data_IF_662202713642
#
_entry.id   IF_662202713642
#
_cell.length_a   1.000
_cell.length_b   1.000
_cell.length_c   1.000
_cell.angle_alpha   90.00
_cell.angle_beta   90.00
_cell.angle_gamma   90.00
#
_symmetry.space_group_name_H-M   'P 1'
#
loop_
_entity.id
_entity.type
_entity.pdbx_description
1 polymer ?
#
# COMPACT_ATOMS: atom_id res chain seq x y z
N UNK A 1 23.22 -17.92 1.00
CA UNK A 1 23.00 -17.72 2.07
C UNK A 1 21.63 -17.17 2.43
N UNK A 2 20.94 -18.24 3.65
CA UNK A 2 19.63 -18.27 3.72
C UNK A 2 18.90 -16.90 4.01
N UNK A 3 17.82 -17.01 3.79
CA UNK A 3 16.55 -15.84 3.72
C UNK A 3 16.37 -15.52 5.43
N UNK A 4 16.57 -16.72 6.18
CA UNK A 4 16.04 -16.38 7.56
C UNK A 4 17.72 -15.14 8.00
N UNK A 5 18.80 -16.19 7.64
CA UNK A 5 20.15 -15.10 7.89
C UNK A 5 20.15 -13.58 7.77
N UNK A 6 19.31 -13.49 6.52
CA UNK A 6 19.41 -12.34 5.55
C UNK A 6 18.46 -11.62 6.41
N UNK A 7 17.50 -12.00 6.68
CA UNK A 7 16.30 -10.59 7.34
C UNK A 7 16.79 -10.67 8.78
N UNK A 8 17.70 -11.73 9.59
CA UNK A 8 17.90 -12.00 11.30
C UNK A 8 18.94 -10.60 11.05
N UNK A 9 19.92 -10.29 9.85
CA UNK A 9 21.09 -9.48 9.76
C UNK A 9 20.58 -8.37 9.58
N UNK A 10 19.71 -8.03 8.45
CA UNK A 10 19.35 -6.66 7.79
C UNK A 10 18.38 -6.25 8.90
N UNK A 11 17.72 -6.88 9.23
CA UNK A 11 17.01 -6.24 10.83
C UNK A 11 17.69 -5.81 11.85
N UNK A 12 18.53 -6.43 12.24
CA UNK A 12 19.90 -5.72 13.55
C UNK A 12 20.46 -5.36 12.85
N UNK A 13 20.62 -4.28 11.58
CA UNK A 13 20.88 -3.36 10.73
C UNK A 13 20.22 -2.17 10.72
N UNK A 14 19.36 -2.75 10.24
CA UNK A 14 18.21 -1.54 10.21
C UNK A 14 17.69 -0.86 11.09
N UNK A 15 18.11 0.52 11.19
CA UNK A 15 17.26 1.84 12.06
C UNK A 15 17.14 2.72 11.44
N UNK A 16 15.66 2.86 11.14
CA UNK A 16 14.71 3.77 10.76
C UNK A 16 14.90 5.34 11.07
N UNK A 17 16.10 5.70 12.12
CA UNK A 17 16.13 6.79 12.53
C UNK A 17 17.65 7.76 11.49
N UNK A 18 18.64 6.40 11.56
CA UNK A 18 19.68 6.60 10.67
C UNK A 18 19.53 7.00 9.47
N UNK A 19 20.78 8.18 9.08
CA UNK A 19 20.21 8.77 7.56
C UNK A 19 21.10 7.40 6.93
N UNK A 20 22.04 7.11 7.42
CA UNK A 20 23.00 6.21 6.11
C UNK A 20 23.28 5.02 7.26
N UNK A 21 22.50 3.73 6.26
CA UNK A 21 24.11 2.35 6.89
C UNK A 21 24.25 1.72 5.89
N UNK A 22 25.26 1.21 6.20
CA UNK A 22 26.61 0.69 5.44
C UNK A 22 26.40 -1.44 5.55
N UNK A 23 25.77 -2.14 4.48
CA UNK A 23 25.64 -2.92 4.47
C UNK A 23 27.00 -3.85 3.81
N UNK A 24 27.78 -3.79 4.34
CA UNK A 24 29.14 -4.29 3.51
C UNK A 24 29.40 -5.74 3.32
N UNK A 25 28.46 -6.83 3.95
CA UNK A 25 27.98 -8.23 3.72
C UNK A 25 27.21 -8.31 2.25
N UNK A 26 26.31 -7.23 2.28
CA UNK A 26 26.20 -7.28 0.78
C UNK A 26 26.26 -5.79 -0.87
N UNK A 27 27.42 -5.71 -0.03
CA UNK A 27 27.81 -4.50 -0.79
C UNK A 27 26.91 -3.30 -1.20
N UNK A 28 26.29 -2.84 -0.44
CA UNK A 28 24.79 -1.90 -0.47
C UNK A 28 24.41 -1.25 0.80
N UNK A 29 24.48 0.01 0.38
CA UNK A 29 23.62 1.03 1.48
C UNK A 29 22.58 1.15 1.60
N UNK A 30 21.71 1.87 2.73
CA UNK A 30 20.43 1.98 2.88
C UNK A 30 20.54 3.23 3.13
N UNK A 31 19.03 4.33 2.30
CA UNK A 31 19.56 5.91 2.54
C UNK A 31 17.89 6.15 3.68
N UNK A 32 17.89 6.48 4.29
CA UNK A 32 16.81 6.88 4.91
C UNK A 32 16.17 8.07 4.47
N UNK A 33 15.51 8.49 3.50
CA UNK A 33 15.94 9.78 3.06
C UNK A 33 14.50 10.42 3.27
N UNK A 34 14.41 11.55 3.84
CA UNK A 34 13.07 12.44 4.33
C UNK A 34 12.57 12.90 3.20
N UNK A 35 10.98 13.25 3.46
CA UNK A 35 10.32 13.73 2.91
C UNK A 35 9.16 14.60 3.38
N UNK A 36 8.66 15.60 3.39
CA UNK A 36 7.80 16.31 3.66
C UNK A 36 6.61 16.10 2.18
N UNK A 37 5.22 15.72 2.92
CA UNK A 37 4.25 15.64 1.76
C UNK A 37 3.44 16.87 1.73
N UNK A 38 3.12 17.45 0.96
CA UNK A 38 2.27 18.56 0.29
C UNK A 38 0.68 18.60 0.78
N UNK A 39 0.94 17.27 0.40
CA UNK A 39 -0.74 16.51 0.03
C UNK A 39 -1.82 16.25 1.45
N UNK A 40 -1.14 16.82 2.82
CA UNK A 40 -2.15 16.31 3.63
C UNK A 40 -3.48 16.74 4.15
N UNK A 41 -3.65 17.91 3.47
CA UNK A 41 -5.13 19.34 3.15
C UNK A 41 -6.17 18.26 2.32
N UNK A 42 -6.27 17.38 1.69
CA UNK A 42 -6.94 16.40 1.34
C UNK A 42 -7.59 15.18 2.61
N UNK A 43 -6.94 15.41 3.82
CA UNK A 43 -7.50 14.22 4.27
C UNK A 43 -8.34 14.86 5.43
N UNK A 44 -9.16 14.28 6.39
CA UNK A 44 -10.33 14.40 6.90
C UNK A 44 -9.94 15.69 8.07
N UNK A 45 -10.64 15.79 8.52
CA UNK A 45 -9.38 17.01 9.76
C UNK A 45 -9.86 18.43 9.76
N UNK A 46 -10.47 19.19 8.42
CA UNK A 46 -10.54 20.57 8.19
C UNK A 46 -11.88 20.85 8.36
N UNK A 47 -11.87 21.73 8.52
CA UNK A 47 -13.72 22.57 8.48
C UNK A 47 -14.22 22.70 6.95
N UNK A 48 -13.11 23.30 6.20
CA UNK A 48 -13.31 23.54 4.74
C UNK A 48 -11.82 23.06 3.84
N UNK A 49 -12.53 22.46 2.83
CA UNK A 49 -11.59 21.98 1.86
C UNK A 49 -11.30 23.10 0.68
N UNK A 50 -9.89 22.76 -0.01
CA UNK A 50 -10.06 23.64 -1.26
C UNK A 50 -9.53 22.57 -2.34
N UNK A 51 -10.21 22.54 -3.36
CA UNK A 51 -9.20 21.61 -4.48
C UNK A 51 -8.60 22.96 -5.68
N UNK A 52 -7.05 23.46 -5.18
CA UNK A 52 -6.82 23.92 -6.07
C UNK A 52 -6.68 23.95 -7.56
N UNK A 53 -6.77 22.32 -7.97
CA UNK A 53 -7.00 22.03 -9.41
C UNK A 53 -7.96 22.65 -10.15
N UNK A 54 -9.20 22.83 -9.34
CA UNK A 54 -10.72 23.10 -10.32
C UNK A 54 -11.07 24.90 -9.30
N UNK A 55 -10.27 24.90 -8.58
CA UNK A 55 -11.19 26.48 -7.65
C UNK A 55 -12.10 26.15 -7.52
N UNK A 56 -12.49 25.07 -6.58
CA UNK A 56 -13.77 24.72 -5.96
C UNK A 56 -13.48 24.54 -4.62
N UNK A 57 -14.06 25.07 -3.29
CA UNK A 57 -14.09 24.91 -2.06
C UNK A 57 -15.14 24.16 -1.50
N UNK A 58 -15.12 22.87 -0.30
CA UNK A 58 -16.32 22.24 0.40
C UNK A 58 -15.89 22.63 1.65
N UNK A 59 -17.44 22.45 2.15
CA UNK A 59 -17.15 22.34 3.73
C UNK A 59 -17.42 20.77 3.99
N UNK A 60 -16.71 20.36 5.54
CA UNK A 60 -16.62 19.14 5.96
C UNK A 60 -18.10 18.65 6.31
N UNK A 61 -18.38 17.63 5.58
CA UNK A 61 -19.27 17.06 5.59
C UNK A 61 -19.80 16.00 6.79
N UNK A 62 -18.49 15.24 7.45
CA UNK A 62 -18.81 14.52 8.63
C UNK A 62 -17.88 15.34 9.98
N UNK A 63 -19.74 15.37 10.92
CA UNK A 63 -18.84 15.71 12.03
C UNK A 63 -19.02 14.66 12.67
N UNK A 64 -17.99 14.20 13.38
CA UNK A 64 -18.29 12.98 14.52
C UNK A 64 -18.70 13.56 15.67
N UNK A 65 -20.07 13.62 15.49
CA UNK A 65 -20.79 14.27 16.81
C UNK A 65 -20.98 13.41 17.77
N UNK A 66 -20.73 12.22 17.73
CA UNK A 66 -20.53 11.06 18.79
C UNK A 66 -19.54 11.19 19.67
N UNK A 67 -20.06 11.45 20.94
CA UNK A 67 -19.38 11.34 22.22
C UNK A 67 -20.06 9.55 22.78
N UNK A 68 -18.89 8.56 21.67
CA UNK A 68 -18.68 7.60 22.24
C UNK A 68 -18.46 7.59 23.54
N UNK A 69 -19.11 6.78 24.93
CA UNK A 69 -19.11 6.31 25.79
C UNK A 69 -17.91 5.25 25.83
N UNK A 70 -16.60 5.74 25.40
CA UNK A 70 -15.44 4.37 25.22
C UNK A 70 -14.49 5.62 25.03
N UNK A 71 -13.41 5.99 26.02
CA UNK A 71 -12.39 7.38 26.34
C UNK A 71 -11.30 6.71 25.09
N UNK A 72 -10.83 5.43 25.07
CA UNK A 72 -9.95 5.18 24.32
C UNK A 72 -10.43 5.35 22.96
N UNK A 73 -11.64 4.90 22.64
CA UNK A 73 -11.88 4.88 21.01
C UNK A 73 -11.92 6.49 20.52
N UNK A 74 -12.50 6.84 21.42
CA UNK A 74 -12.85 8.71 21.02
C UNK A 74 -11.68 9.13 20.93
N UNK A 75 -10.70 9.10 21.99
CA UNK A 75 -9.50 9.56 21.85
C UNK A 75 -8.63 9.71 20.34
N UNK A 76 -8.71 7.95 20.10
CA UNK A 76 -8.29 7.76 18.52
C UNK A 76 -9.25 8.46 17.56
N UNK A 77 -10.45 8.93 17.68
CA UNK A 77 -11.16 9.41 16.10
C UNK A 77 -10.86 10.62 16.34
N UNK A 78 -10.90 11.13 17.60
CA UNK A 78 -10.67 12.73 17.81
C UNK A 78 -9.21 13.15 17.00
N UNK A 79 -8.14 12.31 16.88
CA UNK A 79 -7.41 12.51 15.46
C UNK A 79 -7.23 13.07 14.51
N UNK A 80 -7.33 14.57 13.68
CA UNK A 80 -7.40 15.20 12.46
C UNK A 80 -6.77 14.43 11.49
N UNK A 81 -6.72 13.69 11.05
CA UNK A 81 -5.82 13.27 9.61
C UNK A 81 -5.14 13.84 8.99
N UNK A 82 -5.36 15.52 8.56
CA UNK A 82 -4.58 16.29 8.42
C UNK A 82 -3.28 16.87 9.13
N UNK A 83 -3.67 16.73 10.22
CA UNK A 83 -2.66 17.00 11.26
C UNK A 83 -1.82 16.19 11.98
N UNK A 84 -1.70 14.87 11.64
CA UNK A 84 -0.79 13.77 12.33
C UNK A 84 0.57 14.30 11.55
N UNK A 85 1.68 15.01 12.32
CA UNK A 85 2.97 15.14 12.12
C UNK A 85 3.65 13.85 11.62
N UNK A 86 3.63 12.31 11.80
CA UNK A 86 3.87 11.53 11.36
C UNK A 86 3.62 10.88 9.71
N UNK A 87 2.70 11.60 9.11
CA UNK A 87 2.13 11.56 8.01
C UNK A 87 2.34 12.32 7.31
N UNK A 88 2.73 13.41 7.83
CA UNK A 88 3.57 15.21 7.26
C UNK A 88 5.10 14.59 6.83
N UNK A 89 5.66 14.47 7.76
CA UNK A 89 6.97 14.20 7.54
C UNK A 89 7.61 12.68 8.03
N UNK A 90 7.55 12.25 7.12
CA UNK A 90 8.45 11.03 7.11
C UNK A 90 9.80 10.72 6.47
N UNK A 91 10.30 9.58 6.50
CA UNK A 91 11.43 9.03 6.25
C UNK A 91 11.16 8.03 5.22
N UNK A 92 11.79 7.80 4.06
CA UNK A 92 11.92 6.75 3.10
C UNK A 92 13.14 5.63 2.94
N UNK A 93 12.94 4.19 2.69
CA UNK A 93 14.78 3.67 2.62
C UNK A 93 15.03 3.56 1.20
N UNK A 94 16.01 3.28 0.33
CA UNK A 94 16.42 3.46 -0.39
C UNK A 94 17.55 2.31 -0.42
N UNK A 95 17.82 1.28 -0.60
CA UNK A 95 18.55 0.33 -0.57
C UNK A 95 19.01 0.34 -2.55
N UNK A 96 20.53 0.85 -2.06
CA UNK A 96 21.50 0.60 -3.64
C UNK A 96 22.63 0.49 -3.34
N UNK A 97 23.43 0.13 -4.34
CA UNK A 97 24.99 -0.77 -4.74
C UNK A 97 25.47 0.84 -4.37
N UNK A 98 26.78 -0.02 -3.52
CA UNK A 98 27.99 1.03 -3.65
C UNK A 98 28.26 1.96 -4.63
N UNK A 99 28.31 1.17 -6.03
CA UNK A 99 28.91 1.43 -7.07
C UNK A 99 27.74 2.69 -7.48
N UNK A 100 27.00 2.83 -6.98
CA UNK A 100 26.09 3.61 -7.84
C UNK A 100 26.10 5.35 -7.15
N UNK A 101 26.49 6.45 -7.83
CA UNK A 101 26.17 7.54 -7.42
C UNK A 101 24.97 7.89 -7.43
N UNK A 102 24.24 8.39 -8.80
CA UNK A 102 22.93 8.73 -9.53
C UNK A 102 21.95 7.83 -9.84
N UNK A 103 20.98 6.87 -9.52
CA UNK A 103 20.44 5.75 -9.91
C UNK A 103 19.60 6.68 -11.11
N UNK A 104 19.78 5.62 -11.99
CA UNK A 104 18.92 5.73 -13.36
C UNK A 104 17.57 4.86 -13.61
N UNK A 105 17.89 4.06 -12.82
CA UNK A 105 16.48 2.94 -12.78
C UNK A 105 16.19 2.64 -11.38
N UNK A 106 15.32 2.66 -11.24
CA UNK A 106 14.14 2.36 -9.58
C UNK A 106 13.25 1.83 -9.81
N UNK A 107 12.99 0.91 -8.42
CA UNK A 107 12.19 0.39 -8.39
C UNK A 107 10.94 0.48 -7.09
N UNK A 108 10.21 1.46 -7.28
CA UNK A 108 9.27 1.95 -5.77
C UNK A 108 8.57 0.41 -5.62
N UNK A 109 8.85 0.43 -4.29
CA UNK A 109 7.87 -0.98 -3.38
C UNK A 109 6.62 -0.50 -2.61
N UNK A 110 5.78 -0.94 -3.26
CA UNK A 110 4.81 -0.87 -2.19
C UNK A 110 4.27 -1.62 -1.36
N UNK A 111 4.15 -1.57 0.26
CA UNK A 111 3.67 -2.76 1.11
C UNK A 111 2.21 -2.43 1.48
N UNK A 112 1.61 -3.71 2.00
CA UNK A 112 1.03 -4.15 2.68
C UNK A 112 -0.10 -3.68 3.70
N UNK A 113 -1.63 -3.43 3.55
CA UNK A 113 -2.44 -3.11 4.72
C UNK A 113 -1.60 -2.99 5.83
N UNK A 114 -1.99 -2.27 6.78
CA UNK A 114 -1.82 -2.23 8.11
C UNK A 114 -0.24 -2.84 8.68
N UNK A 115 0.52 -2.91 7.58
CA UNK A 115 2.34 -2.86 8.04
C UNK A 115 2.64 -1.82 8.84
N UNK A 116 3.27 -1.75 10.28
CA UNK A 116 4.05 -1.21 10.78
C UNK A 116 5.62 -1.44 10.93
N UNK A 117 6.26 -2.20 10.24
CA UNK A 117 7.65 -2.45 10.16
C UNK A 117 7.92 -2.52 8.59
N UNK A 118 9.36 -2.36 8.42
CA UNK A 118 9.76 -2.31 6.95
C UNK A 118 10.35 -4.07 7.02
N UNK A 119 10.90 -4.81 8.05
CA UNK A 119 11.20 -5.95 8.33
C UNK A 119 11.45 -7.06 7.46
N UNK A 120 9.66 -7.70 7.00
CA UNK A 120 9.64 -8.08 6.00
C UNK A 120 10.01 -7.83 4.82
N UNK A 121 10.54 -6.61 4.31
CA UNK A 121 10.47 -6.02 2.59
C UNK A 121 12.12 -5.80 2.97
N UNK A 122 13.01 -5.74 3.69
CA UNK A 122 14.24 -5.40 4.11
C UNK A 122 15.23 -6.61 3.32
N UNK A 123 14.71 -7.82 3.35
CA UNK A 123 15.00 -8.77 2.35
C UNK A 123 14.93 -8.90 0.90
N UNK A 124 13.56 -8.61 0.84
CA UNK A 124 12.96 -8.53 -0.58
C UNK A 124 13.62 -7.32 -1.40
N UNK A 125 14.02 -6.01 -0.76
CA UNK A 125 14.66 -5.06 -1.18
C UNK A 125 16.18 -5.70 -1.63
N UNK A 126 16.64 -6.06 -0.56
CA UNK A 126 18.08 -6.61 -0.75
C UNK A 126 17.86 -7.37 -2.31
N UNK A 127 17.45 -8.50 -2.16
CA UNK A 127 17.28 -9.63 -3.53
C UNK A 127 16.99 -8.54 -4.46
N UNK A 128 15.81 -7.73 -4.34
CA UNK A 128 15.68 -6.92 -5.78
C UNK A 128 16.97 -6.40 -6.34
N UNK A 129 17.58 -5.50 -5.34
CA UNK A 129 19.11 -4.99 -5.92
C UNK A 129 19.92 -5.95 -6.50
N UNK A 130 20.17 -6.97 -5.61
CA UNK A 130 20.78 -8.49 -6.15
C UNK A 130 20.79 -8.65 -7.89
N UNK A 131 19.42 -9.08 -7.99
CA UNK A 131 19.08 -9.67 -8.86
C UNK A 131 19.07 -8.92 -10.47
N UNK A 132 18.34 -7.41 -10.11
CA UNK A 132 18.04 -6.52 -11.16
C UNK A 132 19.32 -5.95 -11.17
N UNK A 133 19.92 -5.40 -10.08
CA UNK A 133 20.47 -4.02 -9.96
C UNK A 133 20.17 -2.61 -10.15
N UNK A 134 19.25 -2.90 -10.06
CA UNK A 134 18.38 -1.36 -9.94
C UNK A 134 18.18 -0.81 -8.52
N UNK A 135 18.41 0.57 -8.19
CA UNK A 135 17.53 0.77 -7.10
C UNK A 135 16.19 0.20 -6.57
N UNK A 136 15.90 0.02 -5.25
CA UNK A 136 14.95 -0.11 -4.45
C UNK A 136 14.36 0.47 -3.39
N UNK A 137 13.36 1.46 -3.69
CA UNK A 137 13.06 2.33 -2.81
C UNK A 137 11.43 1.78 -1.96
N UNK A 138 11.71 2.01 -0.91
CA UNK A 138 10.68 1.37 -0.05
C UNK A 138 9.58 3.09 0.47
N UNK A 139 8.54 3.13 -0.18
CA UNK A 139 7.69 3.92 -0.14
C UNK A 139 6.52 4.04 0.99
N UNK A 140 6.29 4.46 2.20
CA UNK A 140 5.54 4.02 2.94
C UNK A 140 4.02 4.65 2.86
N UNK A 141 2.81 4.24 2.45
CA UNK A 141 1.74 4.34 1.73
C UNK A 141 1.23 5.52 3.52
N UNK A 142 0.10 6.12 3.42
CA UNK A 142 -0.32 7.22 4.46
C UNK A 142 -1.05 6.23 5.54
N UNK A 143 -0.69 6.68 6.62
CA UNK A 143 -1.07 6.26 8.53
C UNK A 143 -0.18 4.85 8.24
N UNK A 144 0.90 3.96 7.60
CA UNK A 144 1.41 3.12 7.72
C UNK A 144 3.13 3.18 7.99
N UNK A 145 3.95 2.40 8.30
CA UNK A 145 5.09 2.19 8.85
C UNK A 145 5.72 3.41 10.15
N UNK A 146 6.51 4.16 9.56
CA UNK A 146 6.90 5.50 10.31
C UNK A 146 5.62 6.79 9.70
N UNK A 147 5.14 6.61 9.18
CA UNK A 147 4.16 7.81 8.90
C UNK A 147 2.52 7.97 9.71
N UNK A 148 2.43 6.51 10.59
CA UNK A 148 1.76 6.31 11.52
C UNK A 148 1.84 7.21 12.83
N UNK A 149 1.09 7.36 13.73
CA UNK A 149 1.31 7.60 15.55
C UNK A 149 1.84 6.41 15.64
N UNK A 150 2.92 6.79 17.00
CA UNK A 150 3.52 5.87 17.73
C UNK A 150 2.80 5.31 18.55
N UNK A 151 1.61 5.83 19.12
CA UNK A 151 0.57 5.29 19.56
C UNK A 151 -0.51 4.66 19.58
N UNK A 152 -0.41 4.30 18.04
CA UNK A 152 -1.39 3.41 17.20
C UNK A 152 -0.39 1.85 17.10
N UNK A 153 1.09 1.47 17.94
CA UNK A 153 1.87 0.23 17.68
C UNK A 153 2.34 0.28 19.30
N UNK A 154 1.76 1.22 20.29
CA UNK A 154 1.86 0.95 21.16
C UNK A 154 0.90 -0.49 22.13
N UNK A 155 1.49 -1.76 22.56
CA UNK A 155 0.20 -2.29 23.23
C UNK A 155 -0.29 -2.16 24.50
N UNK A 156 -0.32 -1.28 25.13
CA UNK A 156 -0.84 -0.89 26.40
C UNK A 156 -2.43 -0.19 25.94
N UNK A 157 -2.02 1.01 25.00
CA UNK A 157 -2.67 1.67 25.01
C UNK A 157 -3.93 0.77 23.64
N UNK A 158 -3.52 -0.06 22.96
CA UNK A 158 -4.02 -0.75 21.89
C UNK A 158 -4.67 -2.01 22.61
N UNK A 159 -4.28 -2.36 23.55
CA UNK A 159 -5.20 -2.97 24.63
C UNK A 159 -6.45 -2.52 24.83
N UNK A 160 -6.29 -1.62 25.68
CA UNK A 160 -7.38 -0.83 25.70
C UNK A 160 -8.88 -0.58 24.62
N UNK A 161 -8.17 -0.09 23.74
CA UNK A 161 -8.84 0.33 22.50
C UNK A 161 -9.40 -0.91 21.69
N UNK A 162 -9.17 -2.23 22.07
CA UNK A 162 -9.58 -3.69 21.43
C UNK A 162 -10.63 -3.95 22.62
N UNK A 163 -10.41 -3.79 24.01
CA UNK A 163 -11.46 -3.87 25.08
C UNK A 163 -12.37 -3.00 24.56
N UNK A 164 -12.46 -2.12 24.55
CA UNK A 164 -13.52 -1.08 24.25
C UNK A 164 -14.15 -1.70 22.97
N UNK A 165 -13.75 -1.50 22.29
CA UNK A 165 -14.02 -2.24 20.63
C UNK A 165 -14.99 -3.32 20.93
N UNK A 166 -14.29 -4.38 21.98
CA UNK A 166 -15.23 -5.81 21.49
C UNK A 166 -16.58 -5.15 22.59
N UNK A 167 -16.34 -4.51 23.77
CA UNK A 167 -17.40 -3.63 24.42
C UNK A 167 -18.84 -3.40 23.64
N UNK A 168 -18.58 -2.34 22.90
CA UNK A 168 -18.95 -1.62 21.73
C UNK A 168 -19.50 -2.86 20.57
N UNK A 169 -18.95 -3.54 19.96
CA UNK A 169 -19.01 -4.56 19.13
C UNK A 169 -19.10 -5.92 19.69
N UNK A 170 -20.00 -6.63 20.32
CA UNK A 170 -20.04 -7.41 21.03
C UNK A 170 -19.70 -8.78 20.01
N UNK A 171 -20.05 -9.00 18.83
CA UNK A 171 -19.83 -9.76 17.61
C UNK A 171 -18.31 -9.75 16.89
N UNK A 172 -17.87 -8.51 17.33
CA UNK A 172 -16.51 -8.10 16.23
C UNK A 172 -15.75 -9.66 16.51
N UNK A 173 -15.43 -10.13 15.41
CA UNK A 173 -14.29 -11.11 14.68
C UNK A 173 -13.21 -10.45 14.82
N UNK A 174 -11.81 -10.98 14.47
CA UNK A 174 -10.43 -10.60 14.41
C UNK A 174 -10.27 -9.58 14.50
N UNK A 175 -10.78 -8.94 15.85
CA UNK A 175 -10.34 -7.53 16.52
C UNK A 175 -8.85 -7.94 17.84
N UNK A 176 -7.97 -7.19 16.89
CA UNK A 176 -6.63 -7.35 17.85
C UNK A 176 -5.92 -6.09 17.73
N UNK A 177 -4.84 -6.10 19.10
CA UNK A 177 -4.10 -5.02 18.98
C UNK A 177 -3.37 -4.60 18.34
N UNK A 178 -2.51 -5.44 16.59
CA UNK A 178 -2.46 -5.22 15.61
C UNK A 178 -3.12 -4.48 14.44
N UNK A 179 -4.48 -4.81 14.82
CA UNK A 179 -5.70 -3.98 13.81
C UNK A 179 -6.52 -3.16 14.30
N UNK A 180 -6.60 -2.78 15.81
CA UNK A 180 -8.19 -1.81 16.61
C UNK A 180 -7.33 -0.16 16.00
N UNK A 181 -6.35 -0.05 15.88
CA UNK A 181 -6.16 1.57 15.22
C UNK A 181 -6.71 1.87 14.46
N UNK A 182 -6.14 1.23 13.02
CA UNK A 182 -7.22 1.09 11.80
C UNK A 182 -8.08 0.66 11.57
N UNK A 183 -8.92 -0.45 11.99
CA UNK A 183 -10.03 -0.67 12.11
C UNK A 183 -11.11 0.07 12.75
N UNK A 184 -10.74 0.51 13.96
CA UNK A 184 -11.75 2.03 14.75
C UNK A 184 -11.59 3.18 13.35
N UNK A 185 -10.37 3.26 12.98
CA UNK A 185 -10.68 4.64 12.06
C UNK A 185 -11.88 4.31 10.58
N UNK A 186 -11.34 3.30 9.78
CA UNK A 186 -11.99 2.63 8.97
C UNK A 186 -13.22 2.16 9.05
N UNK A 187 -14.11 2.24 10.12
CA UNK A 187 -15.14 1.61 10.28
C UNK A 187 -15.84 2.63 10.81
N UNK A 188 -15.68 3.65 11.56
CA UNK A 188 -15.95 5.15 11.71
C UNK A 188 -16.32 6.24 10.30
N UNK A 189 -14.90 6.18 9.79
CA UNK A 189 -14.84 7.08 8.52
C UNK A 189 -14.28 5.82 7.58
N UNK A 190 -15.21 5.13 6.61
CA UNK A 190 -14.66 4.53 5.74
C UNK A 190 -13.92 4.98 4.45
N UNK A 191 -14.43 6.18 4.26
CA UNK A 191 -13.78 7.36 2.99
C UNK A 191 -12.12 7.95 3.05
N UNK A 192 -11.45 7.28 4.72
CA UNK A 192 -10.15 7.74 4.97
C UNK A 192 -9.26 6.51 4.33
N UNK A 193 -10.29 5.58 3.71
CA UNK A 193 -9.31 4.48 2.32
C UNK A 193 -9.09 5.14 1.45
N UNK A 194 -10.11 5.99 0.81
CA UNK A 194 -9.56 6.98 -0.80
C UNK A 194 -8.78 7.85 -0.07
N UNK A 195 -9.06 8.99 0.92
CA UNK A 195 -8.10 9.68 1.30
C UNK A 195 -6.85 9.38 1.33
N UNK A 196 -6.72 8.55 2.32
CA UNK A 196 -5.22 8.23 2.40
C UNK A 196 -4.25 7.51 1.01
N UNK A 197 -5.32 6.63 0.00
CA UNK A 197 -5.11 6.14 -1.32
C UNK A 197 -4.49 7.52 -2.06
N UNK A 198 -5.54 8.68 -2.19
CA UNK A 198 -5.06 9.90 -2.86
C UNK A 198 -3.93 10.24 -2.60
N UNK A 199 -3.67 10.57 -0.95
CA UNK A 199 -2.21 11.09 -0.67
C UNK A 199 -1.42 10.30 -0.75
N UNK A 200 -1.06 9.05 -0.77
CA UNK A 200 -0.44 8.38 -1.42
C UNK A 200 0.09 8.52 -2.36
N UNK A 201 -0.63 8.52 -3.12
CA UNK A 201 -1.07 9.02 -4.93
C UNK A 201 -0.19 10.15 -5.11
N UNK A 202 -0.45 11.03 -4.44
CA UNK A 202 0.12 12.41 -5.15
C UNK A 202 1.48 12.42 -4.37
N UNK A 203 1.94 11.87 -2.88
CA UNK A 203 3.03 11.95 -2.46
C UNK A 203 4.20 11.16 -3.76
N UNK A 204 3.58 9.73 -4.01
CA UNK A 204 4.34 9.14 -4.90
C UNK A 204 4.90 10.37 -6.35
N UNK A 205 3.41 10.94 -6.95
CA UNK A 205 3.72 12.32 -7.70
C UNK A 205 4.45 12.79 -7.75
N UNK A 206 4.84 13.48 -6.41
CA UNK A 206 5.25 14.67 -5.74
C UNK A 206 7.25 14.57 -5.65
N UNK A 207 7.50 12.66 -5.56
CA UNK A 207 8.24 12.73 -5.65
C UNK A 207 9.19 11.95 -6.80
N UNK A 208 8.20 11.93 -7.48
CA UNK A 208 8.66 11.90 -9.33
C UNK A 208 8.92 13.19 -9.66
N UNK A 209 8.23 14.26 -9.26
CA UNK A 209 8.22 15.26 -9.59
C UNK A 209 9.77 16.34 -9.21
N UNK A 210 10.05 16.09 -7.84
CA UNK A 210 11.26 16.29 -7.73
C UNK A 210 12.35 15.46 -8.22
N UNK A 211 12.46 13.93 -8.87
CA UNK A 211 13.01 13.48 -9.46
C UNK A 211 13.32 13.99 -10.80
N UNK A 212 12.17 14.39 -11.56
CA UNK A 212 12.50 15.08 -12.78
C UNK A 212 12.91 16.31 -13.27
N UNK A 213 12.51 17.08 -11.79
CA UNK A 213 13.44 18.41 -11.45
C UNK A 213 14.71 18.06 -11.43
N UNK A 214 15.50 17.02 -11.16
CA UNK A 214 17.04 16.83 -10.84
C UNK A 214 17.01 17.07 -9.40
N UNK A 215 16.15 17.53 -8.27
CA UNK A 215 16.67 17.75 -7.19
C UNK A 215 16.59 16.84 -5.94
N UNK A 216 16.64 15.32 -6.31
CA UNK A 216 16.25 14.59 -6.25
C UNK A 216 17.60 13.56 -5.65
N UNK A 217 18.47 13.77 -4.09
CA UNK A 217 19.88 13.48 -4.30
C UNK A 217 20.42 11.93 -4.63
N UNK A 218 19.77 10.89 -4.65
CA UNK A 218 19.83 10.16 -4.83
C UNK A 218 20.06 9.42 -6.23
N UNK A 219 18.92 10.12 -6.76
CA UNK A 219 18.29 9.30 -8.22
C UNK A 219 18.50 10.54 -9.28
N UNK A 220 18.71 9.82 -10.78
CA UNK A 220 19.05 10.75 -12.09
C UNK A 220 17.46 11.52 -12.22
N UNK A 221 17.56 12.37 -13.10
CA UNK A 221 15.90 13.08 -13.31
C UNK A 221 15.52 12.33 -14.86
N UNK A 222 16.22 11.31 -15.24
CA UNK A 222 15.71 10.54 -16.14
C UNK A 222 15.55 9.34 -16.03
N UNK A 223 15.17 8.90 -14.09
CA UNK A 223 15.37 7.28 -14.35
C UNK A 223 14.01 6.84 -14.35
N UNK A 224 14.11 5.32 -15.21
CA UNK A 224 13.14 4.93 -15.21
C UNK A 224 12.68 4.15 -14.07
N UNK A 225 11.28 4.66 -13.58
CA UNK A 225 10.33 4.40 -12.18
C UNK A 225 9.80 2.46 -12.97
N UNK A 226 10.08 1.85 -11.99
CA UNK A 226 9.46 0.80 -12.04
C UNK A 226 8.54 0.26 -10.55
N UNK A 227 8.08 -0.69 -10.33
CA UNK A 227 7.05 -0.77 -9.48
C UNK A 227 6.76 -2.19 -8.68
N UNK A 228 7.71 -2.54 -7.45
CA UNK A 228 6.90 -3.79 -7.33
C UNK A 228 6.35 -3.21 -5.88
N UNK A 229 5.21 -4.11 -5.63
CA UNK A 229 3.86 -3.61 -4.93
C UNK A 229 3.40 -5.15 -4.31
N UNK A 230 2.92 -5.00 -3.18
CA UNK A 230 2.09 -6.35 -2.31
C UNK A 230 0.47 -5.92 -1.98
N UNK A 231 0.03 -7.17 -2.10
CA UNK A 231 -1.34 -7.10 -1.40
C UNK A 231 -2.01 -5.53 -1.30
N UNK A 232 -2.72 -4.36 -0.63
CA UNK A 232 -2.78 -2.99 -1.28
C UNK A 232 -2.15 -1.78 -1.89
N UNK A 233 -0.87 -2.24 -1.57
CA UNK A 233 0.09 -1.64 -2.67
C UNK A 233 0.04 -2.02 -3.58
N UNK A 234 -0.57 -3.16 -4.53
CA UNK A 234 -0.63 -3.49 -5.36
C UNK A 234 -1.44 -2.73 -6.17
N UNK A 235 -2.86 -2.74 -5.25
CA UNK A 235 -4.16 -1.94 -5.86
C UNK A 235 -4.01 -0.72 -6.22
N UNK A 236 -2.89 -0.06 -5.26
CA UNK A 236 -2.52 1.29 -5.63
C UNK A 236 -1.23 1.94 -6.76
N UNK A 237 -0.68 0.30 -7.15
CA UNK A 237 0.41 1.20 -7.91
C UNK A 237 -0.47 0.38 -9.02
N UNK A 238 -1.32 -0.43 -9.44
CA UNK A 238 -2.26 -0.81 -10.16
C UNK A 238 -2.92 0.42 -11.01
N UNK A 239 -3.55 0.84 -10.30
CA UNK A 239 -4.32 2.53 -10.21
C UNK A 239 -3.44 3.36 -10.50
N UNK A 240 -2.26 3.60 -10.38
CA UNK A 240 -0.77 4.76 -10.55
C UNK A 240 -0.78 4.19 -12.05
N UNK A 241 -0.88 2.71 -12.60
CA UNK A 241 -0.19 2.37 -13.89
C UNK A 241 -1.60 2.89 -14.75
N UNK A 242 -2.47 2.47 -14.18
CA UNK A 242 -3.98 2.56 -15.04
C UNK A 242 -4.11 3.94 -15.37
N UNK A 243 -3.61 5.02 -14.20
CA UNK A 243 -4.05 6.58 -14.89
C UNK A 243 -3.24 6.89 -15.27
N UNK A 244 -1.77 6.79 -15.43
CA UNK A 244 -0.32 7.68 -15.92
C UNK A 244 -0.48 8.99 -15.76
N UNK A 245 -0.89 9.29 -15.10
CA UNK A 245 -0.83 10.92 -14.56
C UNK A 245 0.66 11.25 -15.75
N UNK A 246 0.32 12.65 -16.29
CA UNK A 246 1.78 13.37 -16.66
C UNK A 246 2.34 12.29 -17.82
N UNK A 247 1.52 10.92 -17.76
CA UNK A 247 2.71 9.78 -18.96
C UNK A 247 4.19 9.55 -18.07
N UNK A 248 4.21 9.91 -16.66
CA UNK A 248 5.14 9.28 -15.69
C UNK A 248 5.57 8.36 -15.74
N UNK A 249 4.24 6.84 -16.21
CA UNK A 249 4.41 5.51 -16.12
C UNK A 249 4.02 4.99 -17.22
N UNK A 250 4.58 5.94 -18.32
CA UNK A 250 4.55 5.42 -19.83
C UNK A 250 5.50 4.20 -20.26
N UNK A 251 6.11 4.20 -19.31
CA UNK A 251 7.48 2.64 -19.46
C UNK A 251 7.60 1.97 -18.62
N UNK A 252 6.83 2.36 -17.24
CA UNK A 252 6.84 1.40 -15.93
C UNK A 252 6.16 0.13 -16.44
N UNK A 253 7.21 -0.48 -15.18
CA UNK A 253 6.50 -2.34 -15.05
C UNK A 253 6.19 -1.94 -14.07
N UNK A 254 5.10 -2.99 -13.65
CA UNK A 254 4.26 -3.30 -12.30
C UNK A 254 4.36 -4.87 -11.83
N UNK A 255 4.98 -5.44 -11.29
CA UNK A 255 5.11 -6.64 -10.79
C UNK A 255 4.22 -6.73 -9.30
N UNK A 256 3.22 -7.16 -9.21
CA UNK A 256 2.57 -7.57 -8.10
C UNK A 256 2.70 -8.89 -7.25
N UNK A 257 2.66 -8.63 -6.06
CA UNK A 257 3.02 -9.98 -5.07
C UNK A 257 1.75 -10.02 -4.09
N UNK A 258 0.76 -11.20 -4.23
CA UNK A 258 -0.53 -10.89 -3.76
C UNK A 258 -1.46 -10.12 -3.84
N UNK A 259 -1.79 -9.77 -5.11
CA UNK A 259 -2.68 -8.33 -5.03
C UNK A 259 -2.92 -8.57 -7.02
N UNK A 260 -3.66 -7.84 -7.17
CA UNK A 260 -4.06 -7.68 -8.27
C UNK A 260 -5.95 -7.82 -8.04
N UNK A 261 -6.60 -8.07 -7.35
CA UNK A 261 -8.13 -8.17 -7.84
C UNK A 261 -8.31 -6.50 -7.16
N UNK A 262 -9.88 -6.44 -7.79
CA UNK A 262 -10.42 -5.19 -7.31
C UNK A 262 -10.90 -5.36 -5.81
N UNK A 263 -11.27 -3.83 -5.30
CA UNK A 263 -11.62 -4.19 -3.72
C UNK A 263 -12.54 -5.28 -3.41
N UNK A 264 -13.87 -5.54 -4.30
CA UNK A 264 -14.92 -6.42 -3.41
C UNK A 264 -14.50 -7.82 -3.98
N UNK A 265 -13.04 -8.01 -4.41
CA UNK A 265 -12.40 -9.68 -4.66
C UNK A 265 -11.60 -10.13 -3.67
N UNK A 266 -11.48 -8.93 -2.58
CA UNK A 266 -10.57 -9.53 -1.56
C UNK A 266 -10.97 -9.22 -0.38
N UNK A 267 -10.57 -10.31 0.56
CA UNK A 267 -10.83 -10.29 2.43
C UNK A 267 -10.07 -10.38 3.47
N UNK A 268 -9.51 -9.11 3.44
CA UNK A 268 -8.90 -8.30 4.25
C UNK A 268 -9.43 -8.36 6.00
N UNK A 269 -10.64 -9.63 5.83
CA UNK A 269 -10.98 -9.61 7.85
C UNK A 269 -9.76 -10.86 8.58
N UNK A 270 -8.93 -10.21 8.84
CA UNK A 270 -7.83 -11.34 9.52
C UNK A 270 -7.10 -10.53 10.93
N UNK A 271 -7.04 -11.21 11.60
CA UNK A 271 -6.04 -10.66 12.84
C UNK A 271 -5.41 -9.31 12.88
N UNK A 272 -4.25 -9.55 11.82
CA UNK A 272 -3.51 -8.57 11.14
C UNK A 272 -3.58 -7.64 10.23
N UNK A 273 -5.01 -7.53 9.98
CA UNK A 273 -5.57 -6.54 8.49
C UNK A 273 -6.69 -5.81 9.23
N UNK A 274 -7.04 -6.10 9.06
CA UNK A 274 -9.08 -5.43 9.28
C UNK A 274 -9.87 -6.79 10.38
N UNK A 275 -10.76 -5.63 10.98
CA UNK A 275 -11.54 -6.92 11.83
C UNK A 275 -12.74 -6.56 10.96
N UNK A 276 -14.12 -7.53 11.75
CA UNK A 276 -14.96 -7.69 10.83
C UNK A 276 -15.85 -6.54 10.40
N UNK A 277 -15.89 -5.70 12.10
CA UNK A 277 -16.63 -4.50 11.52
C UNK A 277 -16.20 -3.37 10.25
N UNK A 278 -14.87 -3.31 10.49
CA UNK A 278 -14.61 -2.39 9.28
C UNK A 278 -14.55 -2.74 8.26
N UNK A 279 -14.08 -4.02 7.98
CA UNK A 279 -14.70 -4.79 6.49
C UNK A 279 -15.72 -4.71 6.08
N UNK A 280 -16.75 -4.85 6.93
CA UNK A 280 -18.34 -4.35 6.81
C UNK A 280 -18.45 -3.12 6.04
N UNK A 281 -17.61 -2.49 7.41
CA UNK A 281 -18.04 -0.34 6.77
C UNK A 281 -17.48 -0.12 5.21
N UNK A 282 -16.04 -0.77 4.78
CA UNK A 282 -15.33 -0.02 3.66
C UNK A 282 -16.63 -1.34 2.55
N UNK A 283 -16.80 -2.39 2.73
CA UNK A 283 -17.28 -3.28 1.71
C UNK A 283 -19.12 -2.03 1.77
N UNK A 284 -19.77 -1.87 2.84
CA UNK A 284 -20.82 -1.14 2.76
C UNK A 284 -21.02 0.30 1.56
N UNK A 285 -19.64 0.73 2.65
CA UNK A 285 -19.69 2.32 1.88
C UNK A 285 -19.31 2.42 0.55
N UNK A 286 -18.19 1.24 -0.21
CA UNK A 286 -17.83 1.11 -1.91
C UNK A 286 -18.26 0.59 -2.48
N UNK A 287 -19.21 -0.70 -2.17
CA UNK A 287 -19.35 -1.53 -2.92
C UNK A 287 -21.15 -1.68 -3.09
N UNK A 288 -21.52 -1.24 -1.93
CA UNK A 288 -23.30 -1.46 -1.27
C UNK A 288 -24.00 0.00 -1.80
N UNK A 289 -23.38 1.04 -1.18
CA UNK A 289 -23.58 2.26 -1.29
C UNK A 289 -23.33 3.77 -1.52
N UNK A 290 -22.03 3.82 -2.79
CA UNK A 290 -20.94 4.59 -3.13
C UNK A 290 -22.01 5.46 -3.60
N UNK A 291 -22.96 5.13 -4.29
CA UNK A 291 -23.80 6.45 -5.53
C UNK A 291 -24.55 7.09 -4.42
N UNK A 292 -25.04 6.93 -3.39
CA UNK A 292 -25.90 7.18 -2.18
C UNK A 292 -24.68 8.60 -1.22
N UNK A 293 -23.50 7.62 -0.93
CA UNK A 293 -22.98 8.79 -0.56
C UNK A 293 -22.13 9.97 -1.12
N UNK A 294 -22.23 9.34 -2.55
CA UNK A 294 -21.65 10.41 -3.64
C UNK A 294 -22.58 12.04 -3.86
N UNK A 295 -23.94 11.52 -3.40
CA UNK A 295 -24.76 12.17 -3.25
C UNK A 295 -24.96 13.18 -1.71
N UNK A 296 -24.68 12.52 -1.08
CA UNK A 296 -24.35 13.33 0.29
C UNK A 296 -22.81 14.23 0.38
N UNK A 297 -21.75 13.37 0.18
CA UNK A 297 -20.64 13.90 -0.11
C UNK A 297 -19.70 14.40 -1.04
N UNK A 298 -20.20 15.76 -1.19
CA UNK A 298 -19.95 16.72 -2.42
C UNK A 298 -18.27 16.68 -2.86
N UNK A 299 -17.42 16.54 -1.75
CA UNK A 299 -16.43 16.65 -1.97
C UNK A 299 -15.30 15.47 -2.37
N UNK A 300 -16.34 14.30 -2.16
CA UNK A 300 -15.88 12.25 -2.62
C UNK A 300 -16.45 12.63 -4.11
N UNK A 301 -17.61 12.83 -4.09
CA UNK A 301 -18.50 13.09 -5.58
C UNK A 301 -16.98 13.92 -6.43
N UNK A 302 -16.50 15.27 -6.11
CA UNK A 302 -16.01 15.94 -6.89
C UNK A 302 -14.62 14.90 -7.03
N UNK A 303 -14.00 14.46 -6.48
CA UNK A 303 -12.69 13.54 -6.40
C UNK A 303 -13.08 12.13 -7.14
N UNK A 304 -14.40 12.08 -7.38
CA UNK A 304 -15.02 11.27 -8.23
C UNK A 304 -15.10 10.79 -9.59
N UNK A 305 -15.05 12.71 -10.01
CA UNK A 305 -15.89 12.51 -11.13
C UNK A 305 -14.73 12.53 -12.38
N UNK A 306 -15.43 12.91 -13.39
CA UNK A 306 -13.76 13.18 -14.43
C UNK A 306 -13.21 14.70 -14.14
N UNK A 307 -13.30 15.34 -13.79
CA UNK A 307 -12.74 16.20 -13.40
C UNK A 307 -11.79 15.46 -12.69
N UNK A 308 -11.13 15.04 -11.82
CA UNK A 308 -10.15 14.15 -11.46
C UNK A 308 -9.90 12.78 -12.19
N UNK A 309 -9.04 12.88 -12.87
CA UNK A 309 -8.45 11.54 -13.63
C UNK A 309 -8.04 9.84 -12.95
N UNK A 310 -7.24 11.13 -11.72
CA UNK A 310 -7.53 9.68 -10.95
C UNK A 310 -8.70 8.94 -10.29
N UNK A 311 -9.53 9.73 -9.43
CA UNK A 311 -10.72 9.44 -8.85
C UNK A 311 -11.74 8.70 -10.23
N UNK A 312 -11.92 8.35 -11.04
CA UNK A 312 -11.92 7.78 -12.29
C UNK A 312 -11.75 6.40 -12.43
N UNK A 313 -10.35 5.89 -11.55
CA UNK A 313 -9.43 4.92 -12.07
C UNK A 313 -9.91 4.17 -10.58
N UNK A 314 -9.71 4.95 -9.48
CA UNK A 314 -9.77 4.26 -8.32
C UNK A 314 -11.46 4.13 -8.04
N UNK A 315 -12.34 4.69 -8.84
CA UNK A 315 -13.73 4.43 -8.74
C UNK A 315 -13.70 2.64 -9.80
N UNK A 316 -13.17 2.61 -10.86
CA UNK A 316 -13.03 1.27 -11.74
C UNK A 316 -12.38 -0.06 -10.94
N UNK A 317 -11.67 0.17 -9.56
CA UNK A 317 -11.10 -0.19 -9.33
C UNK A 317 -11.86 -0.88 -7.46
N UNK A 318 -12.71 -0.53 -7.82
CA UNK A 318 -13.84 -0.69 -6.29
C UNK A 318 -14.65 -2.00 -6.23
N UNK A 319 -15.41 -1.82 -7.60
CA UNK A 319 -16.28 -3.36 -7.90
C UNK A 319 -15.71 -3.77 -9.12
N UNK A 320 -15.81 -5.03 -9.27
CA UNK A 320 -15.21 -6.00 -10.23
C UNK A 320 -16.64 -5.89 -11.47
N UNK A 321 -17.64 -6.13 -11.12
CA UNK A 321 -18.68 -5.72 -11.99
C UNK A 321 -19.32 -4.89 -12.34
N UNK A 322 -18.48 -3.45 -11.88
CA UNK A 322 -18.48 -1.97 -12.97
C UNK A 322 -17.33 -1.30 -13.33
N UNK A 323 -17.84 -0.65 -14.27
CA UNK A 323 -16.85 -0.24 -15.27
C UNK A 323 -15.90 -0.90 -16.06
N UNK A 324 -16.44 -2.15 -16.13
CA UNK A 324 -15.61 -2.88 -17.12
C UNK A 324 -14.79 -2.91 -18.06
N UNK A 325 -15.85 -2.10 -19.16
CA UNK A 325 -15.20 -1.62 -20.46
C UNK A 325 -14.02 -0.84 -20.41
N UNK A 326 -14.44 0.25 -19.04
CA UNK A 326 -13.38 1.07 -19.07
C UNK A 326 -12.15 0.70 -18.52
N UNK A 327 -11.92 -0.20 -17.35
CA UNK A 327 -10.76 -0.37 -16.56
C UNK A 327 -10.00 -1.40 -17.41
N UNK A 328 -11.02 -2.76 -17.99
CA UNK A 328 -10.46 -3.61 -19.49
C UNK A 328 -9.92 -2.78 -20.38
N UNK A 329 -10.12 -1.90 -21.03
CA UNK A 329 -9.53 -1.17 -22.15
C UNK A 329 -8.58 -0.93 -21.86
N UNK A 330 -8.24 -0.24 -20.89
CA UNK A 330 -6.86 0.22 -20.03
C UNK A 330 -6.08 -0.61 -19.62
N UNK A 331 -6.22 -1.85 -19.09
CA UNK A 331 -5.37 -2.87 -19.25
C UNK A 331 -4.81 -3.66 -20.30
N UNK A 332 -5.81 -4.21 -21.25
CA UNK A 332 -5.11 -4.11 -22.70
C UNK A 332 -4.23 -3.73 -22.75
N UNK A 333 -4.34 -2.12 -22.96
CA UNK A 333 -3.03 -1.11 -23.45
C UNK A 333 -1.57 -1.25 -22.71
N UNK A 334 -2.11 -2.03 -21.03
CA UNK A 334 -0.38 -1.62 -20.46
C UNK A 334 -0.09 -3.41 -20.65
N UNK A 335 -0.83 -4.54 -20.52
CA UNK A 335 -0.96 -5.54 -20.56
C UNK A 335 0.77 -6.51 -20.25
N UNK A 336 1.13 -5.90 -21.25
CA UNK A 336 2.71 -6.32 -21.36
C UNK A 336 3.60 -6.11 -20.46
N UNK A 337 3.24 -4.98 -19.51
CA UNK A 337 4.14 -4.27 -18.58
C UNK A 337 3.49 -4.39 -17.24
N UNK A 338 2.62 -5.19 -17.20
CA UNK A 338 2.30 -5.72 -15.66
C UNK A 338 1.83 -7.48 -15.53
N UNK A 339 2.37 -7.87 -14.66
CA UNK A 339 2.41 -9.05 -14.06
C UNK A 339 2.54 -9.35 -12.59
N UNK A 340 1.53 -10.77 -12.23
CA UNK A 340 1.73 -10.82 -10.34
C UNK A 340 1.94 -12.40 -10.33
N UNK A 341 2.53 -12.14 -9.38
CA UNK A 341 2.77 -13.66 -8.47
C UNK A 341 1.15 -14.32 -7.49
N UNK A 342 0.73 -14.70 -7.49
CA UNK A 342 -0.46 -14.84 -6.40
C UNK A 342 0.01 -16.32 -5.23
N UNK A 343 -0.35 -16.30 -4.40
CA UNK A 343 -0.09 -17.73 -3.63
C UNK A 343 -1.54 -18.48 -3.79
N UNK A 344 -1.63 -19.61 -4.16
CA UNK A 344 -2.62 -20.40 -3.84
C UNK A 344 -3.60 -20.81 -2.48
N UNK A 345 -2.82 -20.59 -1.60
CA UNK A 345 -3.38 -20.68 -0.03
C UNK A 345 -3.58 -19.39 0.49
N UNK A 346 -3.41 -18.42 -0.23
CA UNK A 346 -3.45 -16.74 0.42
C UNK A 346 -5.53 -16.63 0.25
N UNK A 347 -5.79 -16.51 1.13
CA UNK A 347 -7.33 -16.45 2.31
C UNK A 347 -7.56 -15.04 1.81
N UNK A 348 -6.66 -13.86 1.80
CA UNK A 348 -6.74 -12.38 1.80
C UNK A 348 -7.06 -12.06 0.45
N UNK A 349 -6.15 -12.71 -0.54
CA UNK A 349 -5.96 -11.89 -1.88
C UNK A 349 -5.84 -13.62 -2.46
N UNK A 350 -7.13 -13.87 -2.85
CA UNK A 350 -7.29 -15.36 -3.37
C UNK A 350 -6.86 -15.51 -5.27
N UNK A 351 -5.95 -16.43 -5.11
CA UNK A 351 -5.43 -16.89 -6.53
C UNK A 351 -6.11 -16.55 -7.53
N UNK A 352 -7.57 -17.36 -7.38
CA UNK A 352 -8.25 -17.23 -8.42
C UNK A 352 -9.05 -15.55 -8.69
N UNK A 353 -9.40 -14.36 -7.61
CA UNK A 353 -9.46 -13.83 -7.94
C UNK A 353 -8.25 -12.68 -8.62
N UNK A 354 -7.05 -13.20 -8.85
CA UNK A 354 -5.70 -12.36 -9.23
C UNK A 354 -6.04 -12.59 -10.97
N UNK A 355 -6.25 -14.06 -11.45
CA UNK A 355 -6.64 -14.21 -12.41
C UNK A 355 -7.68 -13.83 -12.76
N UNK A 356 -8.75 -13.58 -12.45
CA UNK A 356 -9.73 -12.85 -13.00
C UNK A 356 -10.36 -11.47 -12.72
N UNK A 357 -9.31 -11.11 -12.45
CA UNK A 357 -9.28 -9.50 -12.00
C UNK A 357 -8.11 -8.96 -12.81
N UNK A 358 -7.23 -9.74 -13.80
CA UNK A 358 -6.23 -9.20 -14.27
C UNK A 358 -6.38 -10.01 -15.78
N UNK A 359 -7.30 -10.97 -16.07
CA UNK A 359 -7.69 -11.59 -17.58
C UNK A 359 -8.86 -11.13 -17.69
N UNK A 360 -9.41 -10.24 -16.93
CA UNK A 360 -10.76 -9.80 -17.51
C UNK A 360 -12.08 -10.61 -17.54
N UNK A 361 -13.43 -9.74 -17.80
CA UNK A 361 -14.18 -11.02 -17.90
C UNK A 361 -14.06 -11.71 -18.71
N UNK A 362 -13.96 -11.30 -19.47
CA UNK A 362 -13.78 -12.37 -20.82
C UNK A 362 -12.38 -13.41 -20.51
N UNK A 363 -11.68 -13.28 -19.56
CA UNK A 363 -10.56 -13.80 -20.11
C UNK A 363 -9.66 -13.88 -20.97
N UNK A 364 -9.72 -12.48 -22.05
CA UNK A 364 -8.89 -12.34 -22.90
C UNK A 364 -7.86 -11.57 -22.71
N UNK A 365 -7.35 -10.82 -21.37
CA UNK A 365 -6.46 -9.88 -21.20
C UNK A 365 -5.26 -10.84 -21.04
N UNK A 366 -3.71 -10.55 -21.78
CA UNK A 366 -2.92 -10.79 -21.65
C UNK A 366 -1.92 -10.82 -20.56
N UNK A 367 -2.73 -10.53 -19.30
CA UNK A 367 -1.38 -10.33 -18.57
C UNK A 367 -0.62 -11.70 -17.18
N UNK A 368 0.63 -11.66 -17.49
CA UNK A 368 0.84 -12.68 -16.96
C UNK A 368 0.93 -12.82 -15.64
N UNK A 369 0.25 -13.97 -15.22
CA UNK A 369 -0.13 -14.18 -13.44
C UNK A 369 0.42 -15.22 -13.10
N UNK A 370 1.44 -15.59 -12.42
CA UNK A 370 1.54 -16.94 -11.91
C UNK A 370 1.17 -17.45 -10.41
N UNK A 371 0.30 -18.53 -10.62
CA UNK A 371 -0.21 -18.99 -8.71
C UNK A 371 0.96 -19.87 -8.32
N UNK A 372 1.33 -19.82 -7.68
CA UNK A 372 2.32 -21.11 -7.20
C UNK A 372 1.82 -21.70 -5.43
N UNK A 373 1.92 -22.76 -4.81
CA UNK A 373 1.67 -23.58 -3.43
C UNK A 373 3.34 -23.37 -3.10
N UNK A 374 3.03 -22.90 -2.21
CA UNK A 374 5.04 -23.10 -0.74
C UNK A 374 4.50 -24.60 -0.37
N UNK A 375 5.34 -25.60 -0.10
CA UNK A 375 5.07 -26.90 0.54
C UNK A 375 5.91 -26.68 2.16
N UNK A 376 5.32 -25.70 2.71
CA UNK A 376 5.24 -25.05 4.35
C UNK A 376 4.25 -24.15 4.43
N UNK A 377 4.14 -24.67 5.83
CA UNK A 377 2.90 -23.43 6.28
C UNK A 377 2.78 -21.79 5.89
N UNK A 378 2.20 -21.14 5.12
CA UNK A 378 2.29 -19.74 4.81
C UNK A 378 0.91 -19.07 4.87
N UNK A 379 0.96 -17.78 5.18
CA UNK A 379 -0.55 -17.04 4.76
C UNK A 379 0.04 -15.79 4.26
N UNK A 380 -1.22 -14.66 4.24
CA UNK A 380 -0.96 -13.39 3.42
C UNK A 380 0.05 -12.75 3.96
N UNK A 381 0.17 -13.04 5.25
CA UNK A 381 1.04 -11.81 5.86
C UNK A 381 2.37 -12.03 6.21
N UNK A 382 2.49 -13.93 6.53
CA UNK A 382 4.14 -14.28 6.27
C UNK A 382 4.11 -15.36 5.09
N UNK A 383 4.11 -14.77 4.20
CA UNK A 383 4.16 -15.56 2.95
C UNK A 383 5.84 -16.17 2.84
N UNK A 384 6.71 -15.76 3.67
CA UNK A 384 8.26 -16.28 4.26
C UNK A 384 8.23 -16.61 5.60
N UNK A 385 8.03 -17.92 6.00
CA UNK A 385 8.11 -17.11 7.78
C UNK A 385 10.03 -17.92 7.96
N UNK A 386 10.03 -17.32 9.63
CA UNK A 386 11.39 -17.63 9.47
C UNK A 386 11.53 -18.60 10.64
N UNK A 387 11.15 -19.94 10.11
CA UNK A 387 11.20 -20.84 10.87
C UNK A 387 12.64 -21.68 10.64
N UNK A 388 13.05 -22.00 11.67
CA UNK A 388 14.26 -23.33 11.67
C UNK A 388 13.69 -24.82 10.99
N UNK A 389 12.37 -24.77 11.99
CA UNK A 389 12.15 -26.36 10.74
C UNK A 389 11.77 -26.57 8.88
N UNK A 390 11.31 -24.93 8.45
CA UNK A 390 11.31 -25.19 7.27
C UNK A 390 12.36 -24.66 6.16
N UNK A 391 13.57 -23.94 6.92
CA UNK A 391 14.29 -23.21 6.07
C UNK A 391 14.95 -23.26 4.93
N UNK A 392 15.20 -24.66 5.00
CA UNK A 392 15.75 -24.83 3.37
C UNK A 392 14.35 -24.56 2.02
N UNK A 393 13.25 -24.98 2.37
CA UNK A 393 12.21 -24.60 1.35
C UNK A 393 11.50 -23.31 1.15
N UNK A 394 11.68 -22.62 2.50
CA UNK A 394 11.99 -21.46 2.30
C UNK A 394 12.54 -20.46 1.64
N UNK A 395 13.98 -20.49 1.72
CA UNK A 395 15.15 -20.13 0.90
C UNK A 395 14.98 -20.71 0.08
N UNK A 396 14.85 -21.63 -0.69
CA UNK A 396 14.30 -22.20 -1.98
C UNK A 396 13.06 -21.30 -3.20
N UNK A 397 12.34 -20.96 -1.87
CA UNK A 397 11.05 -20.73 -3.14
C UNK A 397 10.94 -19.29 -2.37
N UNK A 398 11.38 -18.24 -1.32
CA UNK A 398 11.90 -16.93 -1.51
C UNK A 398 13.02 -17.17 -2.77
N UNK A 399 14.02 -17.46 -3.10
CA UNK A 399 14.16 -17.30 -4.23
C UNK A 399 14.38 -17.53 -5.60
N UNK A 400 13.45 -18.77 -5.73
CA UNK A 400 12.22 -18.49 -6.83
C UNK A 400 11.58 -17.38 -6.87
N UNK A 401 10.95 -17.11 -5.84
CA UNK A 401 9.81 -15.73 -6.30
C UNK A 401 10.49 -14.28 -6.55
N UNK A 402 11.43 -13.94 -5.76
CA UNK A 402 11.97 -13.28 -6.13
C UNK A 402 13.08 -12.86 -7.27
N UNK A 403 13.49 -14.11 -8.05
CA UNK A 403 14.21 -14.41 -9.27
C UNK A 403 12.81 -14.32 -10.32
N UNK A 404 11.52 -14.66 -10.15
CA UNK A 404 10.63 -14.25 -10.83
C UNK A 404 10.04 -12.79 -10.92
N UNK A 405 9.91 -12.16 -10.00
CA UNK A 405 9.53 -10.82 -9.71
C UNK A 405 10.39 -9.86 -10.47
N UNK A 406 12.01 -10.39 -10.10
CA UNK A 406 13.17 -9.70 -10.62
C UNK A 406 13.29 -9.84 -12.55
N UNK A 407 13.06 -10.57 -12.69
CA UNK A 407 12.56 -11.64 -14.31
C UNK A 407 11.34 -10.41 -14.93
N UNK A 408 10.65 -9.86 -14.29
CA UNK A 408 9.54 -9.11 -14.49
C UNK A 408 9.76 -7.54 -15.04
N UNK A 409 10.71 -7.26 -13.59
CA UNK A 409 11.24 -5.99 -13.29
C UNK A 409 12.37 -5.43 -14.53
N UNK A 410 13.66 -6.23 -14.81
CA UNK A 410 14.46 -6.36 -15.55
C UNK A 410 14.13 -5.45 -17.27
#
# INVERSE_FOLDING_TARGET
MSYRNDYLYLREKFDPKAEFITLKKFRMNILNTPFESYNYDILPGEEHYHCQTHDVSFEESYTLDSKISAPHLDELLKIDDSRIEENIFFTYPIFKSFTLKKSKEVIILLHGLNEKSWEKYLPWAHKLVEYTGKTVLLFPTAFHMNRAPASWADPRFMNKVCKERKQFYPKVTNSSLANAAISTRLQFLPQRFIWSGLQTYYDILQLIDQIRAGTHPHIHKDAQIDFFSYSVGSFLAEIMILANENDYFKNSKLCMFCGGPLLNRMSPASKYILDSEANVAIYSFFIEHLEVELKRDKRLAHYFSDLHHIGKYFKSMLDYNKMITFRENRLKKIAKRISALALQKDEVVPSIEVELSLHGHDNKIPIKVKSIDFPYPYDHVIPFPISEKDEKEVDKWFAKSMKFIAGQLK
#
